data_IF_016694994143
#
_entry.id   IF_016694994143
#
_cell.length_a   1.000
_cell.length_b   1.000
_cell.length_c   1.000
_cell.angle_alpha   90.00
_cell.angle_beta   90.00
_cell.angle_gamma   90.00
#
_symmetry.space_group_name_H-M   'P 1'
#
loop_
_entity.id
_entity.type
_entity.pdbx_description
1 polymer ?
#
# COMPACT_ATOMS: atom_id res chain seq x y z
N UNK A 1 9.88 4.04 13.60
CA UNK A 1 8.28 4.35 12.83
C UNK A 1 8.14 2.99 12.05
N UNK A 2 6.80 2.51 12.50
CA UNK A 2 6.03 1.66 12.03
C UNK A 2 4.97 1.81 10.69
N UNK A 3 5.56 1.16 9.34
CA UNK A 3 4.34 1.38 8.73
C UNK A 3 3.82 -0.41 7.96
N UNK A 4 2.54 0.18 7.28
CA UNK A 4 1.81 -1.09 7.01
C UNK A 4 1.60 -0.97 5.49
N UNK A 5 1.78 -1.59 4.52
CA UNK A 5 0.56 -1.82 3.31
C UNK A 5 -0.62 -3.13 3.70
N UNK A 6 -1.73 -2.74 2.89
CA UNK A 6 -2.60 -3.19 3.45
C UNK A 6 -3.60 -3.06 2.25
N UNK A 7 -4.08 -4.29 1.19
CA UNK A 7 -5.49 -4.33 0.36
C UNK A 7 -6.58 -4.67 1.16
N UNK A 8 -7.32 -3.78 0.91
CA UNK A 8 -8.40 -3.89 1.65
C UNK A 8 -9.57 -4.65 1.23
N UNK A 9 -9.53 -5.32 0.00
CA UNK A 9 -10.42 -6.02 -0.62
C UNK A 9 -12.01 -5.42 -0.84
N UNK A 10 -11.94 -4.21 -1.19
CA UNK A 10 -13.17 -3.25 -1.69
C UNK A 10 -13.89 -3.37 -0.62
N UNK A 11 -15.51 -4.04 -1.20
CA UNK A 11 -16.49 -4.67 -1.13
C UNK A 11 -17.11 -5.64 -1.00
N UNK A 12 -15.95 -7.02 -0.88
CA UNK A 12 -16.22 -7.87 -1.39
C UNK A 12 -16.39 -9.01 0.21
N UNK A 13 -17.30 -10.22 0.01
CA UNK A 13 -17.53 -10.39 1.46
C UNK A 13 -18.49 -9.65 2.00
N UNK A 14 -18.51 -9.84 3.80
CA UNK A 14 -19.25 -9.21 4.85
C UNK A 14 -19.02 -8.01 4.63
N UNK A 15 -18.73 -7.11 4.21
CA UNK A 15 -17.98 -5.43 4.11
C UNK A 15 -18.00 -4.78 5.09
N UNK A 16 -19.80 -4.39 5.90
CA UNK A 16 -19.94 -3.69 7.35
C UNK A 16 -19.00 -4.80 8.34
N UNK A 17 -19.00 -5.87 8.75
CA UNK A 17 -18.50 -6.82 9.32
C UNK A 17 -16.88 -6.58 9.08
N UNK A 18 -16.61 -6.94 8.24
CA UNK A 18 -15.14 -7.08 7.58
C UNK A 18 -14.46 -5.68 8.02
N UNK A 19 -14.84 -4.19 7.71
CA UNK A 19 -14.11 -3.02 7.60
C UNK A 19 -14.21 -2.61 9.50
N UNK A 20 -14.93 -3.02 10.24
CA UNK A 20 -14.82 -2.67 11.32
C UNK A 20 -13.96 -3.78 12.17
N UNK A 21 -13.96 -5.10 11.74
CA UNK A 21 -12.65 -6.14 12.31
C UNK A 21 -11.69 -5.50 12.02
N UNK A 22 -11.23 -5.15 10.79
CA UNK A 22 -9.95 -4.20 10.09
C UNK A 22 -9.46 -3.44 10.98
N UNK A 23 -10.27 -2.19 11.11
CA UNK A 23 -10.01 -1.39 12.18
C UNK A 23 -9.89 -1.71 13.71
N UNK A 24 -10.10 -2.73 14.36
CA UNK A 24 -9.91 -3.45 15.68
C UNK A 24 -8.45 -3.81 15.27
N UNK A 25 -8.25 -4.79 14.28
CA UNK A 25 -7.04 -5.75 13.87
C UNK A 25 -5.84 -4.60 13.70
N UNK A 26 -6.11 -3.37 13.15
CA UNK A 26 -4.84 -2.58 12.79
C UNK A 26 -4.54 -1.88 13.85
N UNK A 27 -5.14 -1.50 14.97
CA UNK A 27 -4.82 -0.37 15.95
C UNK A 27 -3.75 -1.41 17.00
N UNK A 28 -4.05 -3.12 16.93
CA UNK A 28 -3.00 -3.48 17.92
C UNK A 28 -1.59 -3.93 17.13
N UNK A 29 -1.40 -3.15 16.05
CA UNK A 29 -0.20 -3.31 15.61
C UNK A 29 0.61 -1.88 15.69
N UNK A 30 -0.17 -0.83 16.57
CA UNK A 30 0.80 0.53 17.01
C UNK A 30 1.18 1.12 15.46
N UNK A 31 0.23 1.29 14.39
CA UNK A 31 0.90 1.58 13.12
C UNK A 31 1.23 3.39 12.99
N UNK A 32 2.53 3.94 12.64
CA UNK A 32 2.57 5.19 12.40
C UNK A 32 2.13 5.58 11.13
N UNK A 33 1.87 4.61 10.20
CA UNK A 33 1.89 5.16 8.85
C UNK A 33 1.29 3.48 7.66
N UNK A 34 -0.14 4.02 7.78
CA UNK A 34 -1.11 2.65 7.13
C UNK A 34 -0.80 2.66 5.99
N UNK A 35 -0.47 2.59 4.52
CA UNK A 35 -1.00 2.28 2.94
C UNK A 35 -1.78 1.48 2.53
N UNK A 36 -3.38 2.08 2.34
CA UNK A 36 -4.54 1.29 1.70
C UNK A 36 -4.43 0.98 0.44
N UNK A 37 -5.17 0.23 0.02
CA UNK A 37 -5.64 -0.03 -1.54
C UNK A 37 -6.88 -0.79 -1.62
N UNK A 38 -7.62 -0.50 -2.70
CA UNK A 38 -8.44 -1.08 -2.65
C UNK A 38 -9.89 -0.26 -2.00
N UNK A 39 -9.97 0.73 -1.23
CA UNK A 39 -10.54 1.06 0.00
C UNK A 39 -11.52 1.75 -0.81
N UNK A 40 -12.54 1.15 -0.49
CA UNK A 40 -14.49 0.83 -0.72
C UNK A 40 -14.83 2.22 -0.44
N UNK A 41 -15.08 3.50 -1.11
CA UNK A 41 -15.66 4.69 -1.17
C UNK A 41 -17.26 4.65 -1.81
N UNK A 42 -18.24 4.65 -0.82
CA UNK A 42 -19.99 4.76 -1.88
C UNK A 42 -20.63 5.58 -0.68
N UNK A 43 -20.68 6.81 -0.94
CA UNK A 43 -21.34 7.73 0.11
C UNK A 43 -22.89 7.76 0.01
N UNK A 44 -23.27 7.19 -1.15
CA UNK A 44 -24.99 7.00 -0.69
C UNK A 44 -25.19 5.79 -0.09
N UNK A 45 -24.16 4.88 0.95
CA UNK A 45 -24.79 3.94 1.38
C UNK A 45 -23.95 4.24 2.73
N UNK A 46 -23.25 5.30 2.96
CA UNK A 46 -22.07 6.20 3.96
C UNK A 46 -20.96 4.83 4.42
N UNK A 47 -20.80 4.51 3.10
CA UNK A 47 -19.52 3.43 2.81
C UNK A 47 -17.99 3.87 2.45
N UNK A 48 -17.25 4.08 3.55
CA UNK A 48 -15.87 4.77 3.57
C UNK A 48 -14.54 3.63 4.10
N UNK A 49 -14.18 2.95 3.37
CA UNK A 49 -12.93 1.69 4.05
C UNK A 49 -12.25 2.88 4.65
N UNK A 50 -11.26 4.08 4.28
CA UNK A 50 -10.11 4.71 4.42
C UNK A 50 -10.24 5.27 5.66
N UNK A 51 -11.84 6.55 5.67
CA UNK A 51 -12.03 6.91 6.62
C UNK A 51 -12.57 6.14 8.32
N UNK A 52 -13.29 4.93 8.39
CA UNK A 52 -13.25 3.91 9.25
C UNK A 52 -12.13 3.71 9.89
N UNK A 53 -11.16 2.94 9.15
CA UNK A 53 -9.79 2.97 9.10
C UNK A 53 -9.05 4.05 10.34
N UNK A 54 -9.70 4.91 9.64
CA UNK A 54 -8.20 6.25 10.04
C UNK A 54 -9.06 6.37 12.08
N UNK A 55 -10.76 6.91 11.86
CA UNK A 55 -11.07 6.77 12.61
C UNK A 55 -10.97 5.53 14.25
N UNK A 56 -10.90 4.76 13.53
CA UNK A 56 -10.45 3.54 14.79
C UNK A 56 -9.12 3.54 15.05
N UNK A 57 -8.14 4.14 14.47
CA UNK A 57 -6.61 4.13 15.02
C UNK A 57 -6.15 5.36 15.26
N UNK A 58 -7.03 6.71 15.03
CA UNK A 58 -6.74 8.03 15.07
C UNK A 58 -6.00 8.86 14.36
N UNK A 59 -6.23 8.36 12.72
CA UNK A 59 -5.14 8.87 11.99
C UNK A 59 -5.77 9.89 11.25
N UNK A 60 -5.09 10.35 10.60
CA UNK A 60 -4.79 11.57 9.64
C UNK A 60 -5.24 11.04 7.79
N UNK A 61 -6.12 11.41 7.27
CA UNK A 61 -6.44 10.39 5.64
C UNK A 61 -5.85 11.38 4.68
N UNK A 62 -5.08 10.56 3.79
CA UNK A 62 -4.78 11.33 2.46
C UNK A 62 -5.09 9.82 1.25
N UNK A 63 -6.17 11.22 0.38
CA UNK A 63 -6.82 9.93 -0.62
C UNK A 63 -6.47 10.42 -2.24
N UNK A 64 -6.17 9.34 -2.99
CA UNK A 64 -6.10 9.30 -4.53
C UNK A 64 -7.76 8.68 -5.23
N UNK A 65 -8.60 10.01 -5.13
CA UNK A 65 -9.95 8.75 -5.39
C UNK A 65 -9.92 8.41 -6.90
N UNK A 66 -9.93 6.96 -7.22
CA UNK A 66 -10.32 6.62 -8.45
C UNK A 66 -11.48 6.42 -9.48
N UNK A 67 -11.80 6.42 -10.23
CA UNK A 67 -12.11 6.31 -11.13
C UNK A 67 -13.85 5.49 -10.40
N UNK A 68 -15.18 6.13 -10.47
CA UNK A 68 -16.29 5.69 -10.80
C UNK A 68 -16.50 4.66 -11.23
N UNK A 69 -16.88 3.73 -10.59
CA UNK A 69 -18.29 2.17 -10.81
C UNK A 69 -19.72 1.83 -10.19
N UNK A 70 -20.35 1.17 -10.73
CA UNK A 70 -21.45 0.56 -10.06
C UNK A 70 -20.98 -0.57 -9.98
N UNK A 71 -21.14 -1.21 -8.54
CA UNK A 71 -20.90 -2.09 -7.84
C UNK A 71 -22.48 -3.11 -6.99
N UNK A 72 -22.30 -4.10 -6.88
CA UNK A 72 -23.21 -4.54 -6.47
C UNK A 72 -22.93 -4.70 -4.99
N UNK A 73 -23.92 -4.16 -3.97
CA UNK A 73 -23.43 -4.54 -2.43
C UNK A 73 -24.56 -4.63 -1.63
N UNK A 74 -25.12 -6.33 -1.72
CA UNK A 74 -25.97 -6.73 -0.54
C UNK A 74 -27.55 -6.73 -1.68
N UNK A 75 -27.61 -6.93 -3.38
CA UNK A 75 -28.00 -6.92 -3.61
C UNK A 75 -28.29 -5.51 -4.33
N UNK A 76 -27.74 -4.20 -4.12
CA UNK A 76 -28.27 -3.00 -4.52
C UNK A 76 -26.87 -2.70 -5.46
N UNK A 77 -27.34 -2.13 -6.76
CA UNK A 77 -26.42 -1.50 -7.54
C UNK A 77 -25.69 0.01 -6.59
N UNK A 78 -24.23 -0.08 -6.70
CA UNK A 78 -23.81 1.15 -5.68
C UNK A 78 -23.02 1.86 -6.82
N UNK A 79 -23.11 3.64 -6.80
CA UNK A 79 -21.84 3.73 -7.26
C UNK A 79 -20.73 4.20 -6.48
N UNK A 80 -19.21 3.34 -6.94
CA UNK A 80 -18.27 3.57 -5.96
C UNK A 80 -17.00 3.76 -6.73
N UNK A 81 -16.41 3.95 -5.71
CA UNK A 81 -14.76 3.58 -5.75
C UNK A 81 -13.47 3.17 -5.15
N UNK A 82 -12.88 2.81 -5.56
CA UNK A 82 -11.79 1.11 -4.76
C UNK A 82 -10.19 2.53 -4.65
N UNK A 83 -10.40 3.76 -3.97
CA UNK A 83 -9.50 4.45 -3.60
C UNK A 83 -8.37 3.91 -2.88
N UNK A 84 -7.17 4.81 -3.84
CA UNK A 84 -5.61 4.40 -2.39
C UNK A 84 -5.82 5.06 -1.20
N UNK A 85 -5.18 5.31 -0.10
CA UNK A 85 -5.28 5.93 0.91
C UNK A 85 -3.51 5.66 1.96
N UNK A 86 -3.15 6.88 2.20
CA UNK A 86 -1.99 6.79 3.19
C UNK A 86 -2.86 7.70 4.52
N UNK A 87 -3.21 6.55 5.38
CA UNK A 87 -3.31 6.96 7.19
C UNK A 87 -1.87 7.16 7.58
N UNK A 88 -1.96 8.44 8.37
CA UNK A 88 -0.63 8.91 8.99
C UNK A 88 -0.67 9.61 10.22
N UNK A 89 -0.17 9.34 11.65
CA UNK A 89 -0.37 10.03 13.03
C UNK A 89 -0.48 11.53 12.34
N UNK A 90 0.41 11.82 11.72
CA UNK A 90 0.56 13.87 12.14
C UNK A 90 0.05 13.66 10.66
N UNK A 91 -0.44 15.19 10.37
CA UNK A 91 -0.76 15.66 9.16
C UNK A 91 0.21 15.86 8.30
N UNK A 92 0.30 15.41 7.17
CA UNK A 92 1.10 15.39 5.96
C UNK A 92 1.70 16.51 5.58
N UNK A 93 2.69 17.20 5.42
CA UNK A 93 2.98 18.41 4.83
C UNK A 93 2.29 18.71 3.36
N UNK A 94 2.55 17.99 2.74
CA UNK A 94 2.03 17.87 1.28
C UNK A 94 1.53 16.57 0.54
N UNK A 95 0.44 16.50 -0.09
CA UNK A 95 0.05 15.38 -0.79
C UNK A 95 -0.32 15.41 -2.26
N UNK A 96 -0.07 14.66 -2.85
CA UNK A 96 -0.03 14.13 -4.47
C UNK A 96 -0.15 13.39 -4.99
N UNK A 97 -1.04 12.84 -6.08
CA UNK A 97 -0.95 11.73 -6.95
C UNK A 97 -1.13 11.98 -8.44
N UNK A 98 -1.43 11.12 -9.24
CA UNK A 98 -0.52 10.97 -10.40
C UNK A 98 -1.12 9.75 -11.18
N UNK A 99 -2.00 9.49 -12.47
CA UNK A 99 -1.89 8.58 -12.95
C UNK A 99 -0.89 7.92 -13.61
N UNK A 100 -0.80 6.45 -13.31
CA UNK A 100 0.10 5.76 -14.22
C UNK A 100 -0.85 5.06 -15.57
N UNK A 101 0.73 4.24 -16.40
CA UNK A 101 0.42 4.22 -17.59
C UNK A 101 -0.93 3.14 -17.53
N UNK A 102 -2.22 3.33 -18.57
CA UNK A 102 -2.91 2.42 -18.30
C UNK A 102 -2.82 1.07 -18.79
N UNK A 103 -3.57 -0.41 -18.64
CA UNK A 103 -3.54 -0.91 -19.66
C UNK A 103 -5.04 -1.30 -19.74
N UNK A 104 -5.78 -0.95 -21.09
CA UNK A 104 -7.10 -1.29 -21.68
C UNK A 104 -8.51 -2.08 -20.96
N UNK A 105 -7.52 -3.43 -20.54
CA UNK A 105 -8.31 -4.28 -19.82
C UNK A 105 -7.90 -4.65 -18.17
N UNK A 106 -7.86 -3.25 -17.63
CA UNK A 106 -7.62 -3.13 -15.99
C UNK A 106 -8.42 -1.57 -16.14
N UNK A 107 -8.20 -1.72 -14.72
CA UNK A 107 -9.04 -0.30 -14.37
C UNK A 107 -7.73 1.08 -14.13
N UNK A 108 -8.37 2.17 -13.56
CA UNK A 108 -7.43 2.97 -13.67
C UNK A 108 -6.21 2.61 -12.38
N UNK A 109 -5.12 3.14 -12.79
CA UNK A 109 -4.28 3.15 -11.85
C UNK A 109 -3.39 4.25 -11.34
N UNK A 110 -3.46 4.94 -10.14
CA UNK A 110 -2.66 5.71 -9.61
C UNK A 110 -1.09 5.64 -8.63
N UNK A 111 -0.93 6.80 -8.71
CA UNK A 111 0.47 6.72 -7.53
C UNK A 111 0.14 7.51 -6.56
N UNK A 112 -0.13 7.44 -5.31
CA UNK A 112 -0.81 8.80 -4.21
C UNK A 112 0.98 8.44 -3.49
N UNK A 113 1.53 9.97 -2.76
CA UNK A 113 2.16 10.39 -2.12
C UNK A 113 1.63 10.75 -1.06
N UNK A 114 2.40 10.91 0.10
CA UNK A 114 2.33 11.88 1.41
C UNK A 114 3.55 12.29 2.19
N UNK A 115 4.29 13.68 1.78
CA UNK A 115 5.27 14.07 2.92
C UNK A 115 5.04 14.37 3.97
N UNK A 116 5.88 13.49 4.57
CA UNK A 116 6.08 13.71 6.70
C UNK A 116 6.92 14.59 6.96
N UNK A 117 7.14 14.70 8.18
CA UNK A 117 7.96 15.02 8.77
C UNK A 117 7.92 14.32 10.07
N UNK A 118 8.71 13.66 10.45
CA UNK A 118 8.71 12.79 11.77
C UNK A 118 10.44 13.22 12.59
N UNK A 119 10.02 13.49 13.75
CA UNK A 119 10.95 14.44 14.15
C UNK A 119 11.49 15.82 13.82
N UNK A 120 12.87 15.62 13.12
CA UNK A 120 13.98 16.24 12.60
C UNK A 120 14.20 15.58 11.08
N UNK A 121 13.74 14.42 10.64
CA UNK A 121 13.58 13.90 9.40
C UNK A 121 12.38 13.91 8.23
N UNK A 122 12.55 14.81 7.39
CA UNK A 122 11.18 14.47 6.11
C UNK A 122 11.52 13.37 6.01
N UNK A 123 10.46 12.57 5.05
CA UNK A 123 10.15 10.96 4.59
C UNK A 123 9.05 11.52 3.61
N UNK A 124 9.08 10.85 2.20
CA UNK A 124 8.29 10.74 1.32
C UNK A 124 7.82 8.85 1.30
N UNK A 125 6.26 8.93 1.67
CA UNK A 125 5.75 7.94 1.91
C UNK A 125 4.72 7.97 0.56
N UNK A 126 4.98 6.95 -0.32
CA UNK A 126 4.31 5.98 -1.57
C UNK A 126 3.18 5.35 -1.23
N UNK A 127 2.22 5.42 -1.90
CA UNK A 127 0.82 4.21 -1.99
C UNK A 127 1.04 3.81 -3.42
N UNK A 128 0.68 2.38 -4.04
CA UNK A 128 0.59 2.26 -5.03
C UNK A 128 -0.29 1.11 -5.44
N UNK A 129 -0.62 0.78 -5.88
CA UNK A 129 -1.54 -0.70 -6.45
C UNK A 129 -1.19 -1.02 -7.94
N UNK A 130 -0.47 -1.57 -8.69
CA UNK A 130 -0.06 -1.91 -10.04
C UNK A 130 -0.96 -2.93 -10.63
N UNK A 131 -0.62 -2.92 -11.82
CA UNK A 131 -2.03 -3.84 -12.46
C UNK A 131 -1.98 -5.43 -12.05
N UNK A 132 -2.92 -6.24 -12.15
CA UNK A 132 -2.96 -6.94 -11.16
C UNK A 132 -2.62 -8.16 -12.56
N UNK A 133 -2.87 -7.68 -13.88
CA UNK A 133 -2.92 -8.93 -14.92
C UNK A 133 -1.39 -9.43 -15.26
N UNK A 134 -1.84 -11.01 -15.48
CA UNK A 134 -0.32 -11.79 -15.86
C UNK A 134 0.39 -12.18 -16.75
N UNK A 135 -0.32 -11.89 -17.77
CA UNK A 135 0.31 -11.75 -19.33
C UNK A 135 1.41 -11.21 -19.36
N UNK A 136 1.81 -11.52 -20.82
CA UNK A 136 3.45 -10.68 -21.10
C UNK A 136 3.03 -9.38 -21.28
N UNK A 137 2.60 -8.81 -22.05
CA UNK A 137 1.87 -7.44 -21.91
C UNK A 137 1.78 -6.80 -20.93
N UNK A 138 0.69 -7.02 -19.54
CA UNK A 138 0.68 -6.90 -18.30
C UNK A 138 1.78 -6.58 -17.80
N UNK A 139 2.80 -7.61 -17.75
CA UNK A 139 4.44 -6.93 -17.17
C UNK A 139 4.79 -6.25 -17.37
N UNK A 140 5.01 -6.25 -18.67
CA UNK A 140 5.46 -4.53 -19.40
C UNK A 140 4.84 -3.54 -19.03
N UNK A 141 3.43 -2.86 -18.84
CA UNK A 141 2.78 -2.27 -18.34
C UNK A 141 2.94 -2.08 -17.09
N UNK A 142 2.83 -2.97 -16.02
CA UNK A 142 3.79 -3.53 -15.13
C UNK A 142 5.12 -2.66 -14.86
N UNK A 143 6.12 -2.53 -15.37
CA UNK A 143 7.05 -2.33 -15.64
C UNK A 143 7.36 -1.06 -15.82
N UNK A 144 6.46 -0.56 -16.45
CA UNK A 144 6.45 1.11 -16.87
C UNK A 144 5.79 1.63 -15.70
N UNK A 145 5.02 1.10 -15.21
CA UNK A 145 3.93 2.12 -14.10
C UNK A 145 4.93 2.27 -12.54
N UNK A 146 5.62 1.04 -12.61
CA UNK A 146 6.75 0.79 -11.41
C UNK A 146 7.94 2.16 -11.89
N UNK A 147 8.23 2.03 -12.93
CA UNK A 147 9.45 3.30 -13.57
C UNK A 147 8.53 4.55 -13.08
N UNK A 148 6.91 4.68 -13.80
CA UNK A 148 6.56 6.30 -13.58
C UNK A 148 6.01 6.34 -11.65
N UNK A 149 5.93 5.14 -11.27
CA UNK A 149 5.94 5.62 -9.55
C UNK A 149 7.56 5.72 -8.60
N UNK A 150 8.55 5.39 -9.43
CA UNK A 150 9.71 5.94 -8.82
C UNK A 150 10.17 7.41 -9.27
N UNK A 151 9.58 7.51 -10.43
CA UNK A 151 9.94 9.03 -11.04
C UNK A 151 8.91 9.74 -10.02
N UNK A 152 7.56 9.42 -10.35
CA UNK A 152 7.17 10.68 -9.00
C UNK A 152 6.85 10.79 -7.83
N UNK A 153 8.22 9.70 -7.14
CA UNK A 153 7.89 9.39 -5.63
C UNK A 153 9.64 10.36 -5.31
N UNK A 154 10.61 10.47 -6.88
CA UNK A 154 11.64 11.19 -6.84
C UNK A 154 11.47 12.72 -7.17
N UNK A 155 9.90 13.23 -7.62
CA UNK A 155 10.25 14.54 -8.14
C UNK A 155 10.35 15.43 -7.32
N UNK A 156 11.29 16.40 -7.10
CA UNK A 156 11.54 17.49 -6.20
C UNK A 156 11.92 16.98 -5.09
N UNK A 157 12.78 15.77 -4.86
CA UNK A 157 12.85 14.85 -3.15
C UNK A 157 14.22 14.56 -3.36
N UNK A 158 14.46 14.58 -2.08
CA UNK A 158 16.30 14.32 -1.97
C UNK A 158 16.40 13.55 -0.40
N UNK A 159 14.72 13.40 0.08
CA UNK A 159 14.94 12.99 1.63
C UNK A 159 14.75 11.41 1.08
N UNK A 160 14.80 10.46 2.07
CA UNK A 160 14.03 9.22 1.96
C UNK A 160 12.74 8.97 1.78
N UNK A 161 12.73 7.85 0.74
CA UNK A 161 11.45 7.72 -0.30
C UNK A 161 10.85 5.95 0.34
N UNK A 162 9.56 6.23 1.10
CA UNK A 162 9.31 4.59 1.45
C UNK A 162 8.31 4.60 0.10
N UNK A 163 8.20 3.55 -0.14
CA UNK A 163 7.05 2.71 -1.71
C UNK A 163 7.12 1.76 -0.95
N UNK A 164 5.72 1.86 -0.47
CA UNK A 164 4.45 0.69 -0.26
C UNK A 164 3.03 0.41 -1.28
N UNK A 165 2.72 -0.80 -1.12
CA UNK A 165 1.35 -1.36 -1.87
C UNK A 165 1.71 -2.73 -2.40
N UNK A 166 0.55 -3.05 -3.00
CA UNK A 166 0.42 -4.36 -3.68
C UNK A 166 0.90 -4.26 -5.61
N UNK A 167 2.03 -4.72 -5.61
CA UNK A 167 2.71 -4.59 -6.60
C UNK A 167 2.57 -5.53 -7.63
N UNK A 168 1.53 -6.52 -7.27
CA UNK A 168 1.11 -7.30 -8.27
C UNK A 168 2.10 -7.96 -8.66
N UNK A 169 3.23 -8.29 -8.09
CA UNK A 169 4.14 -9.14 -8.57
C UNK A 169 5.10 -9.51 -7.45
N UNK A 170 5.92 -10.77 -7.59
CA UNK A 170 7.17 -11.28 -6.52
C UNK A 170 8.10 -10.01 -6.81
N UNK A 171 8.86 -10.27 -5.44
CA UNK A 171 10.19 -9.09 -5.69
C UNK A 171 11.49 -9.49 -7.14
N UNK A 172 11.06 -10.73 -7.14
CA UNK A 172 12.16 -11.00 -8.61
C UNK A 172 12.05 -11.09 -9.98
N UNK A 173 10.14 -10.39 -10.32
CA UNK A 173 9.57 -10.31 -11.39
C UNK A 173 10.22 -9.30 -12.16
N UNK A 174 10.79 -9.29 -13.41
CA UNK A 174 11.31 -8.20 -14.46
C UNK A 174 10.52 -7.37 -14.16
N UNK A 175 9.49 -7.30 -13.94
CA UNK A 175 8.66 -6.10 -14.35
C UNK A 175 8.77 -4.79 -13.11
N UNK A 176 9.13 -5.34 -11.95
CA UNK A 176 9.72 -4.64 -11.05
C UNK A 176 11.00 -4.22 -10.48
N UNK A 177 12.14 -4.93 -11.96
CA UNK A 177 13.59 -4.82 -11.96
C UNK A 177 13.29 -2.76 -11.64
N UNK A 178 12.65 -2.25 -12.13
CA UNK A 178 13.04 -0.48 -11.99
C UNK A 178 13.18 0.11 -9.89
N UNK A 179 12.28 -0.63 -9.80
CA UNK A 179 12.23 -1.03 -8.35
C UNK A 179 13.33 -1.69 -7.52
N UNK A 180 13.45 -2.82 -7.30
CA UNK A 180 14.63 -3.93 -7.10
C UNK A 180 15.67 -4.16 -6.85
N UNK A 181 16.30 -3.34 -8.52
CA UNK A 181 17.22 -3.49 -9.26
C UNK A 181 18.26 -1.50 -9.00
N UNK A 182 17.50 -1.16 -7.82
CA UNK A 182 17.63 0.59 -7.97
C UNK A 182 18.74 0.58 -6.78
N UNK A 183 19.73 1.21 -7.15
CA UNK A 183 20.79 1.04 -5.82
C UNK A 183 20.69 2.25 -5.21
N UNK A 184 19.59 2.89 -4.66
CA UNK A 184 19.54 3.57 -3.59
C UNK A 184 18.54 3.06 -2.86
N UNK A 185 17.59 1.72 -3.30
CA UNK A 185 17.39 0.95 -2.29
C UNK A 185 17.28 -0.30 -1.87
N UNK A 186 16.98 -0.11 -0.16
CA UNK A 186 17.32 -0.79 0.72
C UNK A 186 16.25 -2.14 0.93
N UNK A 187 17.97 -3.27 0.44
CA UNK A 187 17.60 -4.76 0.44
C UNK A 187 17.33 -5.05 1.57
N UNK A 188 17.39 -4.46 2.68
CA UNK A 188 16.99 -4.78 4.35
C UNK A 188 15.78 -5.02 4.76
N UNK A 189 14.60 -4.41 3.87
CA UNK A 189 13.37 -4.95 4.16
C UNK A 189 12.83 -6.28 3.38
N UNK A 190 13.34 -6.80 2.81
CA UNK A 190 13.35 -8.36 2.09
C UNK A 190 14.26 -9.23 2.66
N UNK A 191 15.51 -8.97 3.46
CA UNK A 191 16.18 -9.70 4.19
C UNK A 191 15.61 -9.95 5.74
N UNK A 192 14.83 -8.84 5.97
CA UNK A 192 14.00 -8.92 7.44
C UNK A 192 13.30 -10.47 7.71
N UNK A 193 14.01 -10.73 8.99
CA UNK A 193 13.39 -12.34 9.04
C UNK A 193 12.21 -12.07 9.68
N UNK A 194 11.33 -12.96 9.16
CA UNK A 194 9.34 -13.42 9.06
C UNK A 194 9.70 -13.51 10.84
N UNK A 195 8.88 -13.04 11.18
CA UNK A 195 8.42 -13.63 12.72
C UNK A 195 8.07 -15.05 12.97
N UNK A 196 8.44 -16.37 13.59
CA UNK A 196 8.47 -17.59 13.93
C UNK A 196 6.91 -17.88 14.38
N UNK A 197 6.18 -18.89 13.47
CA UNK A 197 5.20 -18.64 13.45
C UNK A 197 3.92 -18.16 13.21
N UNK A 198 3.96 -16.86 12.52
CA UNK A 198 2.93 -16.53 10.86
C UNK A 198 2.92 -18.02 9.87
N UNK A 199 1.50 -18.18 9.94
CA UNK A 199 1.45 -19.73 8.49
C UNK A 199 2.05 -18.79 6.93
N UNK A 200 3.23 -17.78 7.24
CA UNK A 200 3.43 -17.40 6.18
C UNK A 200 4.13 -17.90 5.18
N UNK A 201 4.40 -19.49 5.45
CA UNK A 201 5.15 -20.33 4.69
C UNK A 201 4.09 -20.33 3.47
N UNK A 202 3.03 -20.48 3.21
CA UNK A 202 2.29 -20.62 2.33
C UNK A 202 1.90 -19.26 1.38
N UNK A 203 2.55 -18.11 1.76
CA UNK A 203 2.22 -17.15 1.17
C UNK A 203 3.82 -16.84 0.05
N UNK A 204 4.90 -17.73 0.74
CA UNK A 204 6.16 -17.68 0.29
C UNK A 204 6.55 -18.67 -0.86
N UNK A 205 5.92 -19.39 -0.91
CA UNK A 205 5.74 -20.67 -1.72
C UNK A 205 5.45 -19.94 -3.29
N UNK A 206 4.39 -18.75 -3.24
CA UNK A 206 3.83 -17.88 -4.31
C UNK A 206 4.59 -16.83 -4.18
N UNK A 207 5.63 -16.48 -3.32
CA UNK A 207 6.39 -15.36 -3.05
C UNK A 207 4.99 -13.85 -3.03
N UNK A 208 5.39 -13.06 -2.05
CA UNK A 208 5.08 -11.87 -1.57
C UNK A 208 4.49 -10.83 -2.88
N UNK A 209 3.42 -10.30 -2.48
CA UNK A 209 3.51 -8.62 -3.93
C UNK A 209 2.84 -7.64 -3.24
N UNK A 210 2.67 -7.98 -2.12
CA UNK A 210 2.40 -6.33 -1.14
C UNK A 210 3.94 -6.43 -0.75
N UNK A 211 4.46 -4.86 -1.27
CA UNK A 211 5.68 -5.11 -0.22
C UNK A 211 6.33 -3.69 0.68
N UNK A 212 6.82 -3.40 0.96
CA UNK A 212 6.89 -2.06 1.81
C UNK A 212 8.85 -1.84 1.08
N UNK A 213 8.95 -1.21 0.25
CA UNK A 213 10.58 -0.55 -0.47
C UNK A 213 10.84 0.92 0.84
N UNK A 214 12.55 1.18 0.71
CA UNK A 214 13.04 1.73 1.05
C UNK A 214 14.05 2.44 0.20
N UNK A 215 14.24 3.77 -0.16
CA UNK A 215 15.16 4.01 -1.40
C UNK A 215 15.52 5.56 -0.42
N UNK A 216 16.60 5.04 0.18
CA UNK A 216 17.58 6.29 0.88
C UNK A 216 19.23 6.18 0.84
N UNK A 217 19.88 6.80 -0.57
CA UNK A 217 21.20 6.73 -0.54
C UNK A 217 22.33 6.78 0.79
N UNK A 218 21.82 7.54 1.74
CA UNK A 218 22.42 7.73 2.98
C UNK A 218 22.27 7.07 3.59
N UNK A 219 21.28 6.42 3.63
CA UNK A 219 21.15 5.22 4.64
C UNK A 219 20.63 5.77 5.83
N UNK A 220 19.97 6.95 5.82
CA UNK A 220 19.07 7.65 6.94
C UNK A 220 17.93 6.57 7.90
N UNK A 221 17.24 5.82 6.83
CA UNK A 221 16.04 5.34 7.37
C UNK A 221 16.07 3.65 7.27
N UNK A 222 16.66 2.53 7.86
CA UNK A 222 16.73 1.01 7.31
C UNK A 222 15.75 0.49 7.74
N UNK A 223 15.71 -0.54 7.66
CA UNK A 223 13.76 -2.12 7.75
C UNK A 223 15.22 -2.57 8.57
N UNK A 224 14.18 -2.51 9.96
CA UNK A 224 14.85 -3.22 11.12
C UNK A 224 14.20 -4.82 10.86
N UNK A 225 13.03 -4.92 10.35
CA UNK A 225 11.97 -6.13 10.85
C UNK A 225 11.12 -5.78 9.84
N UNK A 226 10.37 -6.89 9.20
CA UNK A 226 9.41 -6.56 8.52
C UNK A 226 7.85 -8.15 9.36
N UNK A 227 7.28 -8.02 9.45
CA UNK A 227 5.94 -9.02 9.48
C UNK A 227 4.82 -9.20 8.61
N UNK A 228 4.32 -10.34 8.75
CA UNK A 228 3.15 -10.22 8.09
C UNK A 228 2.22 -10.51 9.05
N UNK A 229 1.16 -9.96 9.03
CA UNK A 229 0.10 -9.86 9.77
C UNK A 229 -1.24 -10.29 9.22
N UNK A 230 -2.24 -10.73 9.85
CA UNK A 230 -3.88 -11.00 9.74
C UNK A 230 -3.71 -11.85 8.29
N UNK A 231 -3.07 -12.28 8.31
CA UNK A 231 -2.97 -13.87 7.11
C UNK A 231 -3.80 -14.83 7.47
N UNK A 232 -5.46 -15.22 6.18
CA UNK A 232 -6.17 -15.96 6.87
C UNK A 232 -6.84 -15.55 8.07
N UNK A 233 -7.03 -14.14 8.11
CA UNK A 233 -7.78 -13.69 9.00
C UNK A 233 -9.49 -14.12 8.79
N UNK A 234 -9.69 -13.56 7.06
CA UNK A 234 -11.33 -12.99 6.73
C UNK A 234 -11.22 -11.95 6.60
N UNK A 235 -10.07 -10.84 7.02
CA UNK A 235 -10.23 -9.71 6.81
C UNK A 235 -10.23 -9.09 5.60
N UNK A 236 -9.16 -9.77 4.74
CA UNK A 236 -8.44 -9.64 3.33
C UNK A 236 -8.75 -10.76 2.56
N UNK A 237 -8.43 -10.98 1.08
CA UNK A 237 -7.74 -11.84 0.40
C UNK A 237 -5.74 -11.91 0.64
N UNK A 238 -5.42 -10.58 1.43
CA UNK A 238 -4.25 -10.07 1.25
C UNK A 238 -4.18 -10.22 2.87
N UNK A 239 -2.70 -10.34 3.32
CA UNK A 239 -2.00 -9.88 4.59
C UNK A 239 -2.05 -8.46 4.59
N UNK A 240 -1.49 -8.31 5.81
CA UNK A 240 -0.79 -6.70 6.15
C UNK A 240 0.68 -7.05 5.96
N UNK A 241 1.08 -6.52 5.56
CA UNK A 241 2.56 -6.43 6.13
C UNK A 241 2.78 -4.93 6.50
N UNK A 242 4.41 -5.58 7.83
CA UNK A 242 4.18 -4.37 8.61
C UNK A 242 5.97 -4.47 8.53
N UNK A 243 6.19 -3.13 8.55
CA UNK A 243 7.82 -2.78 8.58
C UNK A 243 8.33 -2.18 9.90
N UNK A 244 9.19 -2.22 10.86
CA UNK A 244 9.71 -1.29 11.39
C UNK A 244 10.97 -0.53 11.00
N UNK A 245 10.82 0.92 10.63
CA UNK A 245 11.96 1.20 10.38
C UNK A 245 12.80 1.97 11.73
N UNK A 246 13.83 2.16 11.32
CA UNK A 246 15.05 2.86 12.21
C UNK A 246 15.06 4.14 11.32
N UNK A 247 14.76 4.85 12.39
CA UNK A 247 15.30 6.83 11.48
C UNK A 247 16.17 7.37 11.87
N UNK A 248 17.37 7.82 11.01
CA UNK A 248 18.42 8.72 11.86
C UNK A 248 18.75 9.79 11.98
#
# INVERSE_FOLDING_TARGET
>A
MRIATFNTWKNEGDYLTRIDAIGAALARLELDVIVLQECFYAPAINADTAACVARALGLHVSRAPMREKMRTMDGTEVLSRADLAILTREAPLDVAFAPLSPDPRDGERLVLRADLELGNQRIRVVNVHLTHLRDTAASEVRGMQARETLSFARSNWKDPIIIAGDLNAVSRSPSLSPLFDDPDMDGSCHAARERPGASAAALLEGGAIDHVLVFDPLRRVTCMRREVELAGSGLSDHPVIVAELDCR
#
